data_IF_683160688388
#
_entry.id   IF_683160688388
#
_cell.length_a   1.000
_cell.length_b   1.000
_cell.length_c   1.000
_cell.angle_alpha   90.00
_cell.angle_beta   90.00
_cell.angle_gamma   90.00
#
_symmetry.space_group_name_H-M   'P 1'
#
loop_
_entity.id
_entity.type
_entity.pdbx_description
1 polymer ?
#
# COMPACT_ATOMS: atom_id res chain seq x y z
N UNK A 1 -28.11 5.86 0.23
CA UNK A 1 -26.93 4.93 0.64
C UNK A 1 -26.20 5.23 0.06
N UNK A 2 -24.65 5.33 0.39
CA UNK A 2 -23.60 5.75 0.04
C UNK A 2 -22.53 4.30 -0.51
N UNK A 3 -22.06 4.30 -1.32
CA UNK A 3 -21.40 2.75 -2.33
C UNK A 3 -20.38 2.59 -1.15
N UNK A 4 -20.43 1.75 -1.14
CA UNK A 4 -18.97 1.10 -0.06
C UNK A 4 -17.68 0.60 -1.02
N UNK A 5 -17.80 0.90 -2.61
CA UNK A 5 -16.84 0.55 -4.02
C UNK A 5 -15.96 2.10 -3.23
N UNK A 6 -16.51 3.10 -3.35
CA UNK A 6 -15.76 4.56 -3.21
C UNK A 6 -15.04 4.65 -1.87
N UNK A 7 -15.45 4.34 -1.18
CA UNK A 7 -14.56 4.27 0.42
C UNK A 7 -13.74 3.10 0.46
N UNK A 8 -13.75 2.38 -0.28
CA UNK A 8 -12.74 1.36 -0.25
C UNK A 8 -11.54 1.56 -1.38
N UNK A 9 -12.17 1.96 -1.88
CA UNK A 9 -10.78 2.61 -2.51
C UNK A 9 -9.58 3.64 -2.19
N UNK A 10 -10.87 4.49 -1.91
CA UNK A 10 -10.28 5.62 -0.74
C UNK A 10 -8.95 5.04 0.05
N UNK A 11 -9.73 3.85 1.07
CA UNK A 11 -8.87 3.13 2.02
C UNK A 11 -7.83 2.59 1.77
N UNK A 12 -7.56 2.08 0.15
CA UNK A 12 -6.58 1.50 -0.12
C UNK A 12 -5.52 2.56 -0.26
N UNK A 13 -5.64 3.20 -1.17
CA UNK A 13 -4.99 4.67 -1.42
C UNK A 13 -4.56 5.20 -0.60
N UNK A 14 -5.10 5.23 0.81
CA UNK A 14 -4.02 6.39 1.96
C UNK A 14 -3.71 4.91 2.63
N UNK A 15 -4.08 3.53 2.63
CA UNK A 15 -3.48 2.30 3.28
C UNK A 15 -1.92 2.64 2.47
N UNK A 16 -1.65 2.92 1.04
CA UNK A 16 -0.73 2.94 0.42
C UNK A 16 0.23 3.79 0.68
N UNK A 17 -0.40 5.07 0.61
CA UNK A 17 0.22 6.18 1.05
C UNK A 17 0.95 6.30 2.33
N UNK A 18 0.58 5.44 2.90
CA UNK A 18 0.74 5.61 4.82
C UNK A 18 2.26 4.49 4.51
N UNK A 19 2.09 3.59 3.80
CA UNK A 19 3.08 2.42 3.85
C UNK A 19 4.32 2.96 3.22
N UNK A 20 4.24 3.83 1.90
CA UNK A 20 5.19 4.29 1.55
C UNK A 20 6.11 4.95 2.71
N UNK A 21 5.22 6.36 2.87
CA UNK A 21 5.72 6.96 4.07
C UNK A 21 6.24 6.27 5.09
N UNK A 22 5.99 5.78 5.24
CA UNK A 22 6.55 4.66 6.88
C UNK A 22 7.49 3.85 5.78
N UNK A 23 7.58 3.32 4.74
CA UNK A 23 8.86 3.11 4.16
C UNK A 23 10.27 4.25 4.24
N UNK A 24 9.60 5.23 3.35
CA UNK A 24 11.24 6.26 3.44
C UNK A 24 10.94 6.68 4.91
N UNK A 25 10.58 6.80 5.98
CA UNK A 25 11.17 7.34 6.96
C UNK A 25 12.23 5.76 8.21
N UNK A 26 11.68 4.97 7.31
CA UNK A 26 12.16 3.97 7.51
C UNK A 26 14.00 3.64 7.06
N UNK A 27 13.85 4.03 5.76
CA UNK A 27 15.19 4.31 5.49
C UNK A 27 16.09 5.52 5.50
N UNK A 28 15.43 6.46 6.02
CA UNK A 28 16.22 7.77 6.65
C UNK A 28 16.23 7.58 8.30
N UNK A 29 16.02 6.32 8.31
CA UNK A 29 16.22 5.93 10.26
C UNK A 29 17.24 4.88 9.83
N UNK A 30 17.56 4.71 9.01
CA UNK A 30 18.80 3.27 8.51
C UNK A 30 17.79 2.04 8.90
N UNK A 31 16.62 2.14 9.03
CA UNK A 31 15.61 0.78 9.33
C UNK A 31 15.55 0.11 8.78
N UNK A 32 16.47 -0.74 8.36
CA UNK A 32 16.58 -1.42 7.04
C UNK A 32 15.37 -2.85 7.18
N UNK A 33 15.84 -3.28 7.92
CA UNK A 33 14.67 -4.41 8.10
C UNK A 33 13.20 -3.53 8.35
N UNK A 34 13.12 -3.10 8.87
CA UNK A 34 11.19 -2.54 8.80
C UNK A 34 11.12 -1.66 7.12
N UNK A 35 12.25 -1.40 6.88
CA UNK A 35 11.91 -0.86 5.21
C UNK A 35 11.52 -2.04 4.50
N UNK A 36 12.50 -3.22 5.18
CA UNK A 36 11.61 -4.10 3.92
C UNK A 36 10.63 -4.72 4.22
N UNK A 37 10.14 -5.01 5.11
CA UNK A 37 8.90 -4.95 5.56
C UNK A 37 7.54 -4.50 4.63
N UNK A 38 7.83 -2.82 5.41
CA UNK A 38 6.99 -2.27 4.61
C UNK A 38 7.00 -2.27 2.86
N UNK A 39 8.08 -2.40 2.49
CA UNK A 39 8.18 -2.78 0.92
C UNK A 39 7.63 -3.97 0.51
N UNK A 40 7.62 -4.81 0.90
CA UNK A 40 6.37 -6.47 0.73
C UNK A 40 5.27 -6.03 1.03
N UNK A 41 4.73 -5.21 1.82
CA UNK A 41 3.80 -4.94 2.13
C UNK A 41 3.03 -4.35 0.86
N UNK A 42 4.06 -3.29 0.19
CA UNK A 42 3.50 -2.33 -0.90
C UNK A 42 3.18 -3.27 -1.98
N UNK A 43 4.44 -3.98 -2.05
CA UNK A 43 4.37 -4.89 -3.49
C UNK A 43 3.15 -5.97 -3.22
N UNK A 44 2.93 -6.60 -2.38
CA UNK A 44 1.54 -7.85 -2.14
C UNK A 44 0.34 -6.47 -2.37
N UNK A 45 0.12 -5.33 -1.65
CA UNK A 45 -0.72 -4.56 -2.50
C UNK A 45 -1.07 -4.10 -3.98
N UNK A 46 0.05 -3.89 -4.17
CA UNK A 46 -0.01 -2.98 -5.69
C UNK A 46 -0.01 -4.59 -6.52
N UNK A 47 0.28 -5.70 -6.13
CA UNK A 47 0.20 -6.79 -7.10
C UNK A 47 -1.21 -7.34 -7.20
N UNK A 48 -1.86 -6.84 -5.92
CA UNK A 48 -3.37 -7.39 -5.79
C UNK A 48 -3.86 -6.76 -6.72
N UNK A 49 -4.41 -5.37 -6.66
CA UNK A 49 -4.53 -4.18 -7.35
C UNK A 49 -4.16 -4.54 -8.88
N UNK A 50 -3.03 -4.50 -9.36
CA UNK A 50 -2.89 -5.28 -10.83
C UNK A 50 -3.93 -6.07 -11.34
N UNK A 51 -3.54 -7.38 -10.31
CA UNK A 51 -4.64 -8.63 -10.83
C UNK A 51 -5.62 -8.22 -10.87
N UNK A 52 -6.48 -7.56 -10.24
CA UNK A 52 -7.72 -7.34 -10.71
C UNK A 52 -7.75 -6.53 -11.62
N UNK A 53 -7.12 -5.87 -12.08
CA UNK A 53 -7.57 -5.10 -13.51
C UNK A 53 -7.03 -5.50 -14.36
N UNK A 54 -6.05 -6.20 -14.40
CA UNK A 54 -5.70 -7.66 -15.72
C UNK A 54 -6.70 -8.49 -15.68
N UNK A 55 -7.69 -8.84 -14.77
CA UNK A 55 -8.29 -9.74 -15.16
C UNK A 55 -9.87 -8.99 -15.23
N UNK A 56 -10.01 -8.08 -15.03
CA UNK A 56 -10.90 -6.79 -15.93
C UNK A 56 -10.85 -6.50 -17.44
#
# INVERSE_FOLDING_TARGET
KIPDVALSRQTGIAKLQSLESALLRAISEEAYEDAAKFRDEIQAYKEDAVSEAVQS
#
